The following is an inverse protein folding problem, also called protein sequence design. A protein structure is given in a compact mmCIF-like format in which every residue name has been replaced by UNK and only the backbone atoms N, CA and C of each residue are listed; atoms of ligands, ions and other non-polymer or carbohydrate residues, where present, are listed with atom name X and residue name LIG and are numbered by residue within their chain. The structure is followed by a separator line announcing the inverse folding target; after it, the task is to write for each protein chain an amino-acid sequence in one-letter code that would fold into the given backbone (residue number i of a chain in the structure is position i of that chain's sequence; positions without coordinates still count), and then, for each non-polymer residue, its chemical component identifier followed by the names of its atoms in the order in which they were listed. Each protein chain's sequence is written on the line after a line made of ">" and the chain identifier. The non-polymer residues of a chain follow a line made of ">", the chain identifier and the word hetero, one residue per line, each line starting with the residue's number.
data_IF_961976246107
#
_entry.id   IF_961976246107
#
_cell.length_a   1.000
_cell.length_b   1.000
_cell.length_c   1.000
_cell.angle_alpha   90.00
_cell.angle_beta   90.00
_cell.angle_gamma   90.00
#
_symmetry.space_group_name_H-M   'P 1'
#
loop_
_entity.id
_entity.type
_entity.pdbx_description
1 polymer ?
#
# COMPACT_ATOMS: atom_id res chain seq x y z
N UNK A 1 44.20 -27.40 -26.11
CA UNK A 1 43.84 -26.14 -26.05
C UNK A 1 42.38 -26.19 -25.32
N UNK A 2 42.46 -26.40 -23.62
CA UNK A 2 41.69 -26.54 -23.34
C UNK A 2 40.62 -25.35 -22.73
N UNK A 3 39.29 -25.53 -22.84
CA UNK A 3 38.33 -24.25 -22.31
C UNK A 3 38.12 -24.70 -20.88
N UNK A 4 38.56 -23.69 -19.83
CA UNK A 4 38.38 -23.97 -18.58
C UNK A 4 36.84 -23.39 -18.47
N UNK A 5 35.37 -24.02 -17.80
CA UNK A 5 34.42 -23.37 -17.39
C UNK A 5 34.71 -22.67 -16.44
N UNK A 6 33.79 -21.24 -16.18
CA UNK A 6 33.63 -20.46 -15.10
C UNK A 6 32.68 -20.65 -14.62
N UNK A 7 32.34 -21.50 -13.50
CA UNK A 7 31.61 -21.72 -12.69
C UNK A 7 31.09 -20.41 -11.97
N UNK A 8 30.19 -19.66 -12.38
CA UNK A 8 29.50 -18.34 -11.28
C UNK A 8 29.36 -19.40 -10.34
N UNK A 9 29.66 -19.71 -9.26
CA UNK A 9 29.03 -19.49 -7.58
C UNK A 9 27.73 -18.07 -7.24
N UNK A 10 26.31 -18.15 -7.85
CA UNK A 10 25.74 -17.77 -7.11
C UNK A 10 25.20 -18.29 -5.84
N UNK A 11 25.91 -17.43 -4.24
CA UNK A 11 25.59 -17.92 -3.11
C UNK A 11 23.87 -17.69 -3.33
N UNK A 12 23.74 -18.73 -2.41
CA UNK A 12 21.97 -18.63 -1.92
C UNK A 12 22.16 -18.07 -0.75
N UNK A 13 21.59 -17.30 -0.51
CA UNK A 13 20.97 -16.22 0.95
C UNK A 13 19.70 -16.36 1.04
N UNK A 14 18.87 -17.51 1.05
CA UNK A 14 17.65 -17.96 1.64
C UNK A 14 17.42 -18.82 1.65
N UNK A 15 17.99 -19.52 3.32
CA UNK A 15 17.00 -20.50 4.45
C UNK A 15 17.78 -20.58 5.58
N UNK A 16 16.50 -20.67 6.16
CA UNK A 16 16.68 -20.72 7.89
C UNK A 16 17.15 -20.01 9.00
N UNK A 17 17.06 -19.08 9.31
CA UNK A 17 17.82 -18.66 10.99
C UNK A 17 16.27 -18.20 11.88
N UNK A 18 16.00 -19.75 12.29
CA UNK A 18 15.38 -19.65 13.49
C UNK A 18 15.79 -19.79 14.84
N UNK A 19 17.05 -19.78 14.32
CA UNK A 19 18.18 -19.59 16.22
C UNK A 19 18.92 -18.29 15.82
N UNK A 20 18.04 -17.67 17.02
CA UNK A 20 18.71 -16.56 18.38
C UNK A 20 19.56 -15.32 17.75
N UNK A 21 20.30 -15.24 16.41
CA UNK A 21 20.64 -13.91 16.17
C UNK A 21 20.43 -12.87 16.06
N UNK A 22 18.95 -12.66 16.36
CA UNK A 22 18.58 -10.98 16.08
C UNK A 22 19.18 -9.58 16.94
N UNK A 23 19.75 -10.58 18.50
CA UNK A 23 20.25 -9.00 18.67
C UNK A 23 21.63 -8.70 18.09
N UNK A 24 22.33 -9.92 17.73
CA UNK A 24 23.43 -9.39 17.18
C UNK A 24 23.51 -9.10 15.92
N UNK A 25 22.26 -9.01 15.25
CA UNK A 25 21.91 -8.36 14.06
C UNK A 25 21.61 -6.72 13.67
N UNK A 26 20.72 -6.63 15.11
CA UNK A 26 20.36 -5.66 15.55
C UNK A 26 21.33 -4.94 15.84
N UNK A 27 22.62 -5.05 16.84
CA UNK A 27 24.00 -4.58 17.17
C UNK A 27 24.33 -3.81 15.99
N UNK A 28 24.86 -4.56 14.57
CA UNK A 28 25.28 -3.92 13.78
C UNK A 28 24.69 -2.61 13.31
N UNK A 29 23.19 -2.46 13.18
CA UNK A 29 22.47 -1.31 12.66
C UNK A 29 22.59 -0.38 14.24
N UNK A 30 23.11 0.71 13.85
CA UNK A 30 23.43 1.98 14.49
C UNK A 30 23.42 2.13 16.23
N UNK A 31 24.34 0.89 16.39
CA UNK A 31 25.00 1.43 17.88
C UNK A 31 24.13 1.29 18.85
N UNK A 32 23.24 0.21 18.78
CA UNK A 32 21.97 0.32 19.96
C UNK A 32 21.07 0.60 20.25
N UNK A 33 20.52 1.38 19.32
CA UNK A 33 19.45 2.28 19.35
C UNK A 33 18.55 1.33 18.13
N UNK A 34 17.02 1.24 18.18
CA UNK A 34 16.30 0.51 17.18
C UNK A 34 15.86 1.81 16.37
N UNK A 35 16.83 1.77 15.39
CA UNK A 35 16.99 3.42 14.09
C UNK A 35 18.05 3.05 12.83
N UNK A 36 17.67 2.82 11.73
CA UNK A 36 18.58 3.35 10.87
C UNK A 36 17.26 3.21 9.63
N UNK A 37 18.56 4.08 8.51
CA UNK A 37 18.08 4.16 7.02
C UNK A 37 16.13 5.49 7.40
N UNK A 38 16.56 5.47 7.98
CA UNK A 38 14.67 6.70 8.14
C UNK A 38 13.59 6.00 9.02
N UNK A 39 14.10 4.12 9.15
CA UNK A 39 13.25 3.67 10.07
C UNK A 39 13.67 4.01 11.47
N UNK A 40 11.92 3.73 12.43
CA UNK A 40 12.30 4.29 13.62
C UNK A 40 11.69 3.35 14.29
N UNK A 41 12.13 1.93 15.58
CA UNK A 41 10.93 1.67 16.63
C UNK A 41 11.00 2.42 17.74
N UNK A 42 9.39 2.64 17.99
CA UNK A 42 9.39 3.20 19.34
C UNK A 42 8.45 2.43 20.24
N UNK A 43 9.05 2.66 21.56
CA UNK A 43 8.49 1.21 22.58
C UNK A 43 7.78 2.09 23.40
N UNK A 44 5.91 0.95 23.69
CA UNK A 44 5.49 1.85 24.89
C UNK A 44 4.79 3.04 24.15
N UNK A 45 4.50 3.14 23.19
CA UNK A 45 3.73 4.09 22.57
C UNK A 45 2.05 3.68 23.05
N UNK A 46 1.19 4.62 23.18
CA UNK A 46 -0.21 4.63 23.34
C UNK A 46 -0.93 5.36 22.29
N UNK A 47 -2.20 4.92 21.61
CA UNK A 47 -3.26 5.22 21.25
C UNK A 47 -3.90 6.09 22.35
N UNK A 48 -4.81 7.18 22.17
CA UNK A 48 -5.66 8.24 23.43
C UNK A 48 -6.72 8.91 22.14
N UNK A 49 -7.88 8.35 21.57
CA UNK A 49 -8.37 8.51 20.96
C UNK A 49 -8.57 8.57 19.27
N UNK A 50 -8.50 9.39 18.49
CA UNK A 50 -7.56 9.16 17.47
C UNK A 50 -6.19 9.41 16.97
N UNK A 51 -5.55 9.82 18.58
CA UNK A 51 -4.00 10.13 18.56
C UNK A 51 -3.16 9.18 18.78
N UNK A 52 -1.91 9.00 18.26
CA UNK A 52 -0.68 8.19 18.78
C UNK A 52 0.28 9.00 19.01
N UNK A 53 0.89 8.70 20.61
CA UNK A 53 1.37 9.59 21.38
C UNK A 53 2.93 8.59 21.51
N UNK A 54 4.09 9.27 20.95
CA UNK A 54 5.17 8.21 20.50
C UNK A 54 5.98 7.97 21.78
N UNK A 55 6.42 6.38 22.02
CA UNK A 55 7.41 6.42 22.98
C UNK A 55 8.74 6.30 22.76
N UNK A 56 9.85 6.55 23.72
CA UNK A 56 10.82 6.27 23.44
C UNK A 56 11.48 5.48 22.30
N UNK A 57 12.47 6.28 21.48
CA UNK A 57 13.03 4.91 20.61
C UNK A 57 13.41 3.79 21.42
N UNK A 58 13.67 2.73 20.52
CA UNK A 58 13.90 1.35 21.63
C UNK A 58 15.12 1.22 21.44
N UNK A 59 15.75 0.38 22.26
CA UNK A 59 17.22 -0.40 21.77
C UNK A 59 16.95 -1.95 22.20
N UNK A 60 18.30 -2.37 21.40
CA UNK A 60 18.39 -3.83 20.75
C UNK A 60 17.74 -4.83 21.91
N UNK A 61 18.38 -4.13 23.02
CA UNK A 61 18.32 -4.99 24.53
C UNK A 61 16.92 -5.02 24.79
N UNK A 62 15.60 -4.23 24.05
CA UNK A 62 14.16 -4.05 24.48
C UNK A 62 13.60 -5.43 24.26
N UNK A 63 14.24 -6.75 23.66
CA UNK A 63 14.01 -7.44 24.07
C UNK A 63 13.74 -8.52 22.28
N UNK A 64 13.37 -9.84 22.47
CA UNK A 64 13.39 -10.48 21.01
C UNK A 64 12.17 -10.16 19.79
N UNK A 65 11.01 -9.87 20.08
CA UNK A 65 10.29 -9.44 19.86
C UNK A 65 10.12 -8.29 19.09
N UNK A 66 10.21 -7.06 19.79
CA UNK A 66 10.88 -5.68 18.78
C UNK A 66 11.32 -5.91 17.85
N UNK A 67 12.90 -6.24 18.31
CA UNK A 67 14.18 -6.53 17.77
C UNK A 67 13.49 -7.11 16.36
N UNK A 68 12.76 -8.18 16.42
CA UNK A 68 12.16 -8.80 14.92
C UNK A 68 12.01 -8.26 14.31
N UNK A 69 10.79 -7.50 14.97
CA UNK A 69 9.99 -6.36 14.10
C UNK A 69 10.74 -5.19 13.55
N UNK A 70 12.06 -4.55 14.17
CA UNK A 70 12.22 -3.75 13.35
C UNK A 70 12.98 -4.40 12.28
N UNK A 71 14.09 -5.37 12.58
CA UNK A 71 14.62 -6.10 11.43
C UNK A 71 14.00 -6.78 9.96
N UNK A 72 12.67 -7.24 10.53
CA UNK A 72 11.87 -7.69 9.34
C UNK A 72 11.16 -6.38 8.63
N UNK A 73 10.71 -5.32 9.42
CA UNK A 73 10.63 -3.76 8.84
C UNK A 73 11.54 -3.15 7.87
N UNK A 74 12.85 -3.12 8.17
CA UNK A 74 14.21 -2.28 7.97
C UNK A 74 14.65 -3.38 6.50
N UNK A 75 14.32 -4.85 6.35
CA UNK A 75 15.19 -5.57 5.82
C UNK A 75 13.40 -5.16 4.39
N UNK A 76 12.61 -5.18 4.72
CA UNK A 76 11.13 -4.51 3.91
C UNK A 76 11.82 -3.45 2.98
N UNK A 77 12.09 -2.48 3.78
CA UNK A 77 12.51 -1.08 3.79
C UNK A 77 13.57 -0.83 2.52
N UNK A 78 14.52 -1.51 3.09
CA UNK A 78 15.96 -1.97 2.81
C UNK A 78 15.45 -2.57 0.93
N UNK A 79 14.55 -3.29 0.99
CA UNK A 79 14.17 -4.24 -0.76
C UNK A 79 13.83 -3.04 -1.33
N UNK A 80 13.13 -2.06 -1.06
CA UNK A 80 12.66 -1.33 -1.67
C UNK A 80 13.40 -0.35 -2.76
N UNK A 81 12.89 0.04 -4.02
CA UNK A 81 13.83 1.18 -5.34
C UNK A 81 14.00 2.13 -4.33
N UNK A 82 15.25 3.21 -4.14
CA UNK A 82 14.91 4.38 -3.73
C UNK A 82 13.65 5.60 -3.81
N UNK A 83 13.08 5.54 -5.20
CA UNK A 83 12.35 5.99 -5.26
C UNK A 83 10.81 5.55 -4.92
N UNK A 84 10.51 4.32 -4.60
CA UNK A 84 9.50 4.02 -3.74
C UNK A 84 9.45 3.94 -2.24
N UNK A 85 10.68 4.43 -1.56
CA UNK A 85 10.94 4.04 -0.21
C UNK A 85 10.71 5.56 0.57
N UNK A 86 9.73 4.95 1.88
CA UNK A 86 8.85 6.15 2.18
C UNK A 86 10.36 6.57 2.98
N UNK A 87 10.59 8.24 3.21
CA UNK A 87 11.32 8.79 3.76
C UNK A 87 12.23 8.11 5.26
N UNK A 88 11.20 8.63 5.96
CA UNK A 88 10.99 8.10 7.41
C UNK A 88 9.80 7.27 7.77
N UNK A 89 9.97 6.31 8.47
CA UNK A 89 8.93 5.23 8.96
C UNK A 89 9.23 5.57 10.27
N UNK A 90 8.05 5.74 11.38
CA UNK A 90 8.16 5.36 12.95
C UNK A 90 7.31 3.90 13.41
N UNK A 91 8.03 3.28 13.51
CA UNK A 91 6.96 2.02 14.12
C UNK A 91 6.70 1.49 15.27
N UNK A 92 5.77 2.09 15.51
CA UNK A 92 4.80 1.92 16.82
C UNK A 92 4.90 0.64 17.73
N UNK A 93 5.62 0.46 18.78
CA UNK A 93 5.38 -0.82 19.40
C UNK A 93 4.72 -0.89 21.12
N UNK A 94 3.50 -1.76 20.75
CA UNK A 94 2.27 -1.66 21.85
C UNK A 94 2.16 -2.56 22.82
N UNK A 95 2.38 -3.16 23.84
CA UNK A 95 2.19 -4.26 24.88
C UNK A 95 1.08 -4.44 24.86
N UNK A 96 0.49 -5.02 24.21
CA UNK A 96 -1.39 -5.30 24.73
C UNK A 96 -1.21 -6.31 24.98
N UNK A 97 -1.50 -7.01 26.00
CA UNK A 97 -1.89 -8.01 26.87
C UNK A 97 -2.97 -9.06 26.76
N UNK A 98 -2.61 -10.12 25.92
CA UNK A 98 -3.74 -10.80 25.26
C UNK A 98 -4.75 -10.32 24.23
N UNK A 99 -4.18 -8.96 23.62
CA UNK A 99 -4.90 -9.07 22.24
C UNK A 99 -4.32 -9.41 21.19
N UNK A 100 -5.22 -10.02 20.21
CA UNK A 100 -5.05 -10.11 18.76
C UNK A 100 -3.89 -9.73 18.13
N UNK A 101 -3.17 -9.69 17.66
CA UNK A 101 -2.02 -8.74 16.75
C UNK A 101 -2.67 -8.11 16.24
N UNK A 102 -2.07 -6.92 16.14
CA UNK A 102 -3.23 -5.35 14.99
C UNK A 102 -2.17 -5.03 14.71
N UNK A 103 -2.27 -4.57 13.47
CA UNK A 103 -1.31 -3.74 12.61
C UNK A 103 -2.16 -2.76 11.90
N UNK A 104 -2.17 -1.24 12.52
CA UNK A 104 -2.55 -0.42 11.94
C UNK A 104 -1.55 0.93 11.21
N UNK A 105 -1.97 1.63 10.31
CA UNK A 105 -1.44 2.36 9.60
C UNK A 105 -1.45 4.21 10.52
N UNK A 106 -0.92 4.75 10.63
CA UNK A 106 -1.75 6.12 11.38
C UNK A 106 -1.18 7.44 10.10
N UNK A 107 -1.80 7.53 9.05
CA UNK A 107 -1.55 8.22 8.03
C UNK A 107 -0.90 10.20 8.70
N UNK A 108 -1.98 10.43 9.41
CA UNK A 108 -1.36 11.88 9.87
C UNK A 108 0.18 11.69 10.59
N UNK A 109 0.49 10.73 11.02
CA UNK A 109 1.99 10.50 11.51
C UNK A 109 2.80 9.82 10.81
N UNK A 110 2.49 9.51 9.54
CA UNK A 110 3.04 8.27 9.03
C UNK A 110 3.64 7.41 9.36
N UNK A 111 3.12 6.34 10.27
CA UNK A 111 3.57 5.78 10.84
C UNK A 111 2.79 4.26 11.39
N UNK A 112 3.75 3.25 11.47
CA UNK A 112 2.60 1.98 11.61
C UNK A 112 2.88 1.49 13.27
N UNK A 113 1.28 1.13 13.75
CA UNK A 113 1.33 0.93 15.32
C UNK A 113 1.50 -0.59 15.02
N UNK A 114 2.03 -1.19 15.76
CA UNK A 114 2.10 -2.85 15.73
C UNK A 114 1.70 -3.14 17.19
N UNK A 115 0.19 -3.60 18.02
CA UNK A 115 0.05 -4.18 19.14
C UNK A 115 0.13 -5.68 19.07
N UNK A 116 0.03 -5.93 20.40
CA UNK A 116 0.27 -7.52 20.59
C UNK A 116 0.93 -8.13 19.25
N UNK A 117 0.73 -9.59 19.41
CA UNK A 117 1.38 -10.78 18.78
C UNK A 117 3.30 -10.93 19.26
N UNK A 118 3.46 -11.85 18.94
CA UNK A 118 5.13 -12.66 18.81
C UNK A 118 5.51 -13.26 17.82
N UNK A 119 4.38 -13.39 16.82
CA UNK A 119 4.84 -13.83 15.21
C UNK A 119 5.53 -12.61 14.47
N UNK A 120 6.28 -13.24 13.62
CA UNK A 120 6.95 -12.45 12.26
C UNK A 120 5.78 -11.88 11.70
N UNK A 121 5.68 -10.89 10.55
CA UNK A 121 5.17 -10.39 9.61
C UNK A 121 5.46 -10.97 8.52
N UNK A 122 4.62 -11.04 7.42
CA UNK A 122 5.23 -11.87 5.99
C UNK A 122 5.83 -10.29 5.71
N UNK A 123 6.93 -10.52 5.00
CA UNK A 123 7.28 -9.22 3.48
C UNK A 123 6.49 -8.07 3.18
N UNK A 124 4.94 -9.42 2.81
CA UNK A 124 3.95 -8.48 1.86
C UNK A 124 3.49 -7.72 2.60
N UNK A 125 3.21 -8.35 4.18
CA UNK A 125 2.41 -7.20 4.98
C UNK A 125 3.30 -6.40 5.05
N UNK A 126 4.92 -6.21 5.63
CA UNK A 126 5.51 -4.99 5.62
C UNK A 126 5.44 -4.36 4.87
N UNK A 127 5.53 -4.73 3.47
CA UNK A 127 5.88 -3.98 2.09
C UNK A 127 3.93 -3.36 2.09
N UNK A 128 3.00 -3.75 1.74
CA UNK A 128 1.59 -3.30 2.13
C UNK A 128 1.96 -1.98 3.07
N UNK A 129 1.98 -2.34 4.39
CA UNK A 129 1.88 -1.25 5.99
C UNK A 129 2.87 -0.09 5.16
N UNK A 130 4.08 -0.20 4.68
CA UNK A 130 4.82 0.52 4.08
C UNK A 130 4.26 1.03 2.87
N UNK A 131 3.67 0.88 2.00
CA UNK A 131 2.74 1.25 1.18
C UNK A 131 1.99 2.84 1.50
N UNK A 132 1.15 2.63 2.63
CA UNK A 132 0.32 3.16 3.27
C UNK A 132 0.88 4.70 4.00
N UNK A 133 2.00 4.56 4.53
CA UNK A 133 3.05 5.33 4.58
C UNK A 133 3.23 6.13 3.84
N UNK A 134 3.76 5.72 2.81
CA UNK A 134 4.69 6.00 1.99
C UNK A 134 3.20 7.10 1.32
N UNK A 135 1.80 6.28 1.00
CA UNK A 135 0.70 7.14 0.02
C UNK A 135 0.09 8.33 0.92
N UNK A 136 0.55 8.71 2.29
CA UNK A 136 -0.19 9.37 3.38
C UNK A 136 -0.28 10.89 3.12
N UNK A 137 -1.19 11.63 2.71
CA UNK A 137 -1.81 12.67 1.75
C UNK A 137 -3.13 13.37 2.55
N UNK A 138 -3.31 14.38 1.99
CA UNK A 138 -4.56 14.61 2.71
C UNK A 138 -5.76 13.78 2.70
N UNK A 139 -6.58 14.37 3.43
CA UNK A 139 -8.06 12.72 3.62
C UNK A 139 -9.24 13.51 3.10
N UNK A 140 -10.18 13.17 2.94
CA UNK A 140 -11.71 13.88 2.42
C UNK A 140 -11.90 14.17 4.05
N UNK A 141 -12.89 15.41 4.33
CA UNK A 141 -13.48 15.85 5.40
C UNK A 141 -14.86 15.26 5.57
N UNK A 142 -15.32 14.67 4.28
CA UNK A 142 -16.62 14.06 4.44
C UNK A 142 -16.29 12.36 4.57
N UNK A 143 -17.72 12.01 5.32
CA UNK A 143 -17.44 10.35 5.20
C UNK A 143 -17.17 9.38 4.44
N UNK A 144 -18.30 9.75 3.62
CA UNK A 144 -17.98 8.75 2.50
C UNK A 144 -16.70 8.88 1.64
N UNK A 145 -16.52 9.94 1.57
CA UNK A 145 -15.26 10.22 0.73
C UNK A 145 -13.79 9.86 1.50
N UNK A 146 -14.36 9.25 2.74
CA UNK A 146 -13.03 8.91 3.72
C UNK A 146 -12.99 7.59 3.28
N UNK A 147 -14.46 6.42 3.78
CA UNK A 147 -14.42 5.48 3.40
C UNK A 147 -14.04 4.83 2.05
N UNK A 148 -14.42 5.53 0.82
CA UNK A 148 -13.97 5.12 -0.81
C UNK A 148 -12.55 5.38 -0.22
N UNK A 149 -11.59 6.96 0.04
CA UNK A 149 -10.47 7.07 -0.33
C UNK A 149 -9.39 5.71 0.67
N UNK A 150 -9.91 5.45 2.24
CA UNK A 150 -9.36 4.59 2.71
C UNK A 150 -9.52 2.99 1.82
N UNK A 151 -10.84 2.68 0.55
CA UNK A 151 -10.70 1.52 0.48
C UNK A 151 -9.63 1.71 -1.36
N UNK A 152 -9.20 2.96 -1.65
CA UNK A 152 -8.46 3.41 -2.72
C UNK A 152 -7.08 3.04 -1.96
N UNK A 153 -6.40 3.39 -0.69
CA UNK A 153 -5.09 3.36 0.03
C UNK A 153 -5.33 1.79 0.02
N UNK A 154 -6.11 1.11 0.60
CA UNK A 154 -5.98 -0.22 0.48
C UNK A 154 -5.36 -0.61 -0.42
N UNK A 155 -6.24 -0.72 -1.66
CA UNK A 155 -5.77 -0.91 -3.27
C UNK A 155 -4.77 -0.79 -3.81
N UNK A 156 -3.97 0.76 -3.32
CA UNK A 156 -2.68 1.07 -3.50
C UNK A 156 -1.79 0.40 -2.59
N UNK A 157 -2.02 0.39 -1.43
CA UNK A 157 -0.80 -0.59 -0.38
C UNK A 157 -0.66 -2.41 -0.95
N UNK A 158 -1.77 -2.67 -1.16
CA UNK A 158 -1.48 -4.17 -2.06
C UNK A 158 -0.89 -4.13 -3.32
N UNK A 159 -1.31 -3.08 -4.08
CA UNK A 159 -0.78 -3.23 -5.46
C UNK A 159 0.56 -2.77 -5.27
N UNK A 160 0.86 -1.80 -4.71
CA UNK A 160 2.74 -1.47 -4.39
C UNK A 160 3.39 -2.53 -3.75
N UNK A 161 2.60 -3.15 -2.63
CA UNK A 161 3.08 -4.65 -2.21
C UNK A 161 2.96 -5.96 -3.40
N UNK A 162 2.70 -5.87 -4.34
CA UNK A 162 2.56 -7.01 -5.37
C UNK A 162 4.01 -6.49 -6.16
N UNK A 163 3.96 -5.25 -6.50
CA UNK A 163 5.02 -5.32 -7.18
C UNK A 163 6.19 -5.19 -7.06
N UNK A 164 6.79 -4.49 -5.81
CA UNK A 164 7.98 -4.45 -5.18
C UNK A 164 8.28 -6.16 -4.74
N UNK A 165 6.94 -7.09 -4.59
CA UNK A 165 7.46 -8.41 -4.52
C UNK A 165 7.58 -9.25 -5.42
N UNK A 166 7.18 -8.75 -6.62
CA UNK A 166 6.89 -9.05 -8.21
C UNK A 166 5.96 -10.59 -8.29
N UNK A 167 4.43 -10.34 -7.11
CA UNK A 167 4.11 -11.53 -6.99
C UNK A 167 2.33 -10.56 -7.06
N UNK A 168 1.25 -11.64 -7.50
CA UNK A 168 0.00 -10.97 -7.68
C UNK A 168 -0.39 -11.73 -6.17
N UNK A 169 0.62 -12.22 -5.29
CA UNK A 169 0.13 -12.66 -4.07
C UNK A 169 0.20 -11.63 -2.58
N UNK A 170 -0.60 -10.66 -2.09
CA UNK A 170 -0.28 -10.09 -1.07
C UNK A 170 -0.68 -10.68 0.26
N UNK A 171 -0.50 -9.94 1.57
CA UNK A 171 -0.88 -10.85 2.97
C UNK A 171 -0.19 -12.06 3.77
N UNK A 172 -0.91 -12.20 4.78
CA UNK A 172 -0.53 -13.04 5.73
C UNK A 172 -1.05 -14.42 5.26
N UNK A 173 -0.87 -15.32 5.79
CA UNK A 173 -1.11 -16.89 5.86
C UNK A 173 -2.60 -17.28 6.22
N UNK A 174 -3.60 -16.17 6.59
CA UNK A 174 -4.68 -16.60 6.93
C UNK A 174 -5.79 -15.51 6.15
N UNK A 175 -4.71 -14.48 5.72
CA UNK A 175 -5.47 -13.04 4.74
C UNK A 175 -4.47 -12.72 3.57
N UNK A 176 -4.66 -13.94 2.63
CA UNK A 176 -3.82 -14.33 1.88
C UNK A 176 -4.50 -13.70 0.67
N UNK A 177 -4.62 -12.57 -0.05
CA UNK A 177 -5.20 -11.80 -1.25
C UNK A 177 -4.39 -12.36 -2.43
N UNK A 178 -5.19 -12.92 -3.39
CA UNK A 178 -4.44 -13.16 -4.96
C UNK A 178 -4.64 -11.66 -6.02
N UNK A 179 -4.60 -10.78 -6.48
CA UNK A 179 -4.42 -10.16 -7.22
C UNK A 179 -4.88 -10.56 -8.17
N UNK A 180 -4.35 -12.03 -9.61
CA UNK A 180 -4.95 -12.65 -10.75
C UNK A 180 -6.46 -13.02 -9.93
N UNK A 181 -6.73 -12.63 -9.20
CA UNK A 181 -8.69 -13.99 -8.51
C UNK A 181 -8.86 -13.52 -7.58
N UNK A 182 -9.39 -11.52 -8.02
CA UNK A 182 -9.82 -11.05 -6.99
C UNK A 182 -11.51 -11.65 -6.55
N UNK A 183 -11.91 -11.18 -5.62
CA UNK A 183 -13.64 -11.64 -5.45
C UNK A 183 -14.14 -11.01 -6.46
N UNK A 184 -14.85 -11.37 -6.94
CA UNK A 184 -15.72 -10.53 -7.58
C UNK A 184 -16.73 -9.20 -7.02
N UNK A 185 -16.66 -7.66 -7.17
CA UNK A 185 -16.86 -6.65 -6.56
C UNK A 185 -18.24 -6.86 -6.06
N UNK A 186 -18.39 -6.96 -5.17
CA UNK A 186 -19.96 -7.52 -4.32
C UNK A 186 -20.63 -6.23 -4.20
N UNK A 187 -21.62 -6.24 -5.46
CA UNK A 187 -22.51 -4.91 -4.87
C UNK A 187 -23.07 -4.42 -3.25
N UNK A 188 -23.24 -6.00 -2.47
CA UNK A 188 -23.13 -5.76 -0.73
C UNK A 188 -21.90 -4.24 -0.42
N UNK A 189 -20.90 -4.82 -0.82
CA UNK A 189 -19.44 -3.96 -0.63
C UNK A 189 -19.82 -2.48 -0.50
N UNK A 190 -20.12 -2.31 -1.83
CA UNK A 190 -20.44 -0.80 -2.14
C UNK A 190 -21.34 -0.07 -1.61
N UNK A 191 -22.58 -1.47 -1.21
CA UNK A 191 -23.88 -1.08 -0.13
C UNK A 191 -24.00 -0.49 1.20
N UNK A 192 -22.71 -1.21 1.67
CA UNK A 192 -21.94 -1.23 2.85
C UNK A 192 -21.33 0.66 2.84
N UNK A 193 -20.68 0.78 2.12
CA UNK A 193 -20.45 2.14 2.26
C UNK A 193 -21.38 3.11 2.10
N UNK A 194 -22.86 2.94 1.81
CA UNK A 194 -23.69 3.81 1.58
C UNK A 194 -24.63 3.60 2.70
N UNK A 195 -24.64 2.45 3.46
CA UNK A 195 -25.70 1.97 4.37
C UNK A 195 -25.09 1.91 6.09
N UNK A 196 -24.05 1.28 6.06
CA UNK A 196 -23.41 0.74 7.25
C UNK A 196 -21.80 1.22 7.87
N UNK A 197 -21.35 2.90 7.25
CA UNK A 197 -19.72 2.98 7.37
C UNK A 197 -19.26 2.80 8.13
N UNK A 198 -19.76 2.46 9.66
CA UNK A 198 -18.78 2.29 11.17
C UNK A 198 -18.67 0.76 10.68
N UNK A 199 -18.96 0.34 10.23
CA UNK A 199 -18.46 -1.34 9.72
C UNK A 199 -17.86 -1.68 8.95
N UNK A 200 -17.89 -0.35 7.67
CA UNK A 200 -17.31 -0.38 6.10
C UNK A 200 -15.73 -1.02 6.51
N UNK A 201 -15.54 -2.46 5.94
CA UNK A 201 -14.28 -2.66 5.33
C UNK A 201 -13.54 -2.71 4.34
N UNK A 202 -12.89 -1.23 3.96
CA UNK A 202 -11.72 -1.04 3.46
C UNK A 202 -10.93 -2.00 2.21
N UNK A 203 -10.36 -2.90 3.11
CA UNK A 203 -9.96 -3.80 2.37
C UNK A 203 -10.58 -4.87 1.48
N UNK A 204 -11.61 -5.22 1.37
CA UNK A 204 -12.58 -6.09 0.30
C UNK A 204 -13.04 -5.13 -1.00
N UNK A 205 -13.10 -3.90 -0.83
CA UNK A 205 -12.90 -2.96 -1.84
C UNK A 205 -11.64 -2.64 -2.67
N UNK A 206 -10.57 -2.47 -1.59
CA UNK A 206 -9.22 -2.74 -1.98
C UNK A 206 -8.58 -3.36 -2.71
N UNK A 207 -9.03 -4.97 -2.35
CA UNK A 207 -8.45 -5.94 -3.58
C UNK A 207 -9.00 -5.81 -5.08
N UNK A 208 -10.27 -5.47 -4.83
CA UNK A 208 -10.63 -5.24 -6.30
C UNK A 208 -10.36 -3.97 -7.06
N UNK A 209 -9.46 -2.70 -6.47
CA UNK A 209 -9.05 -1.97 -7.29
C UNK A 209 -7.62 -2.33 -7.59
N UNK A 210 -7.16 -3.34 -6.35
CA UNK A 210 -5.62 -3.73 -6.29
C UNK A 210 -5.37 -4.50 -7.66
N UNK A 211 -6.12 -5.55 -7.67
CA UNK A 211 -6.53 -6.67 -8.81
C UNK A 211 -6.60 -5.52 -10.56
N UNK A 212 -7.31 -4.73 -10.32
CA UNK A 212 -7.08 -3.76 -11.72
C UNK A 212 -6.61 -2.70 -11.79
N UNK A 213 -5.57 -2.56 -10.87
CA UNK A 213 -4.36 -1.82 -11.00
C UNK A 213 -3.06 -2.83 -11.86
N UNK A 214 -3.44 -3.89 -11.07
CA UNK A 214 -1.72 -4.93 -11.16
C UNK A 214 -2.32 -5.56 -12.68
N UNK A 215 -4.01 -5.77 -12.96
CA UNK A 215 -3.81 -6.15 -14.22
C UNK A 215 -3.43 -5.30 -15.68
N UNK A 216 -3.44 -4.02 -15.18
CA UNK A 216 -3.03 -2.77 -16.39
C UNK A 216 -1.42 -2.70 -16.54
N UNK A 217 -0.41 -3.11 -14.92
CA UNK A 217 1.00 -2.31 -15.14
C UNK A 217 1.08 -3.95 -14.23
N UNK A 218 1.33 -5.05 -14.89
CA UNK A 218 2.09 -5.74 -12.96
C UNK A 218 3.26 -5.71 -12.99
N UNK A 219 4.28 -5.08 -13.56
CA UNK A 219 5.45 -4.79 -13.80
C UNK A 219 6.17 -3.64 -13.86
N UNK A 220 5.46 -2.29 -14.18
CA UNK A 220 6.36 -1.09 -14.54
C UNK A 220 5.68 -0.02 -13.20
N UNK A 221 7.20 0.67 -12.58
CA UNK A 221 6.50 1.45 -12.06
C UNK A 221 5.78 2.57 -11.90
N UNK A 222 5.79 2.60 -13.24
CA UNK A 222 4.92 4.22 -13.63
C UNK A 222 3.86 4.99 -12.98
N UNK A 223 2.65 3.58 -13.39
CA UNK A 223 1.63 3.78 -12.75
C UNK A 223 1.49 4.10 -11.49
N UNK A 224 2.02 3.20 -10.65
CA UNK A 224 2.58 3.29 -9.13
C UNK A 224 2.98 4.71 -8.24
N UNK A 225 3.90 5.19 -9.22
CA UNK A 225 4.78 6.77 -8.67
C UNK A 225 3.99 7.61 -9.06
N UNK A 226 2.71 7.85 -10.22
CA UNK A 226 2.01 8.78 -10.18
C UNK A 226 0.61 8.58 -9.46
N UNK A 227 0.22 7.04 -8.61
CA UNK A 227 -0.52 7.19 -8.20
C UNK A 227 -0.07 7.51 -6.46
N UNK A 228 0.66 7.23 -6.51
CA UNK A 228 1.93 7.91 -5.12
C UNK A 228 1.46 9.36 -5.02
N UNK A 229 1.87 9.95 -6.15
CA UNK A 229 1.56 11.42 -6.45
C UNK A 229 0.12 11.89 -5.85
N UNK A 230 -0.43 11.44 -6.43
CA UNK A 230 -1.83 11.86 -6.34
C UNK A 230 -2.52 11.50 -4.49
N UNK A 231 -2.12 10.65 -4.01
CA UNK A 231 -2.25 10.10 -2.73
C UNK A 231 -1.82 10.83 -1.64
N UNK A 232 -0.26 11.00 -2.10
CA UNK A 232 0.37 11.53 -0.94
C UNK A 232 0.67 13.38 -1.05
N UNK A 233 -0.51 13.78 -1.81
CA UNK A 233 -0.75 15.22 -1.78
C UNK A 233 -1.52 15.93 -0.78
N UNK A 234 -0.64 16.99 -0.14
CA UNK A 234 -1.52 17.57 0.84
C UNK A 234 -2.12 18.46 0.91
N UNK A 235 -2.95 18.88 -0.85
CA UNK A 235 -3.70 19.19 -0.95
C UNK A 235 -5.06 18.67 -0.86
N UNK A 236 -6.14 20.02 0.23
CA UNK A 236 -6.90 19.64 0.93
C UNK A 236 -8.33 19.13 -0.44
N UNK A 237 -9.27 18.60 -0.01
CA UNK A 237 -10.37 18.61 -0.99
C UNK A 237 -11.54 19.13 -0.53
N UNK A 238 -10.98 20.46 -0.20
CA UNK A 238 -12.17 21.73 0.01
C UNK A 238 -12.66 21.60 -0.79
N UNK A 239 -14.28 21.95 -0.79
CA UNK A 239 -15.22 22.21 -1.83
C UNK A 239 -15.36 20.80 -2.63
N UNK A 240 -15.09 19.31 -2.56
CA UNK A 240 -15.09 18.32 -3.44
C UNK A 240 -16.27 17.69 -2.48
N UNK A 241 -17.60 17.58 -3.24
CA UNK A 241 -18.76 16.77 -2.52
C UNK A 241 -18.38 15.35 -1.98
N UNK A 242 -19.03 15.40 -0.83
CA UNK A 242 -19.12 13.78 -0.31
C UNK A 242 -19.56 12.72 -0.54
N UNK A 243 -19.29 12.60 -1.92
CA UNK A 243 -19.64 11.13 -3.22
C UNK A 243 -18.53 10.84 -3.70
N UNK A 244 -18.47 9.39 -3.78
CA UNK A 244 -17.42 8.52 -4.36
C UNK A 244 -16.93 8.67 -5.48
N UNK A 245 -17.90 9.24 -6.29
CA UNK A 245 -17.61 9.70 -8.11
C UNK A 245 -16.81 11.11 -7.46
N UNK A 246 -17.23 11.95 -6.79
CA UNK A 246 -16.43 13.75 -6.92
C UNK A 246 -14.99 13.22 -6.23
N UNK A 247 -14.69 12.64 -4.95
CA UNK A 247 -13.10 11.83 -4.77
C UNK A 247 -12.60 11.20 -5.53
N UNK A 248 -12.61 10.69 -6.26
CA UNK A 248 -12.15 9.60 -7.18
C UNK A 248 -11.85 10.58 -8.35
N UNK A 249 -12.88 11.38 -8.41
CA UNK A 249 -12.37 12.45 -10.14
C UNK A 249 -11.34 13.46 -9.71
N UNK A 250 -11.68 13.82 -8.27
CA UNK A 250 -10.41 14.88 -7.81
C UNK A 250 -8.90 14.37 -7.67
N UNK A 251 -8.92 13.15 -7.29
CA UNK A 251 -7.95 12.02 -6.95
C UNK A 251 -7.77 11.66 -8.55
N UNK A 252 -8.38 11.24 -9.40
CA UNK A 252 -7.82 11.83 -10.96
C UNK A 252 -7.13 13.13 -11.38
N UNK A 253 -7.62 13.86 -10.86
CA UNK A 253 -7.15 15.42 -11.21
C UNK A 253 -5.45 15.50 -10.83
N UNK A 254 -5.37 14.85 -9.72
CA UNK A 254 -3.76 14.94 -9.17
C UNK A 254 -3.01 13.74 -9.38
N UNK A 255 -3.16 13.27 -10.35
CA UNK A 255 -2.84 12.15 -11.20
C UNK A 255 -1.85 12.75 -12.35
N UNK A 256 -0.86 12.48 -12.01
CA UNK A 256 -0.24 12.83 -13.79
C UNK A 256 -0.70 12.82 -14.78
N UNK A 257 -1.38 13.46 -15.70
CA UNK A 257 -2.03 13.18 -17.04
C UNK A 257 -1.50 11.99 -17.88
N UNK A 258 -0.11 11.37 -17.87
CA UNK A 258 0.28 9.99 -18.62
C UNK A 258 -0.09 8.86 -17.97
N UNK A 259 -0.62 9.05 -16.64
CA UNK A 259 -1.16 7.74 -16.04
C UNK A 259 -2.58 7.62 -15.78
N UNK A 260 -3.12 9.17 -16.14
CA UNK A 260 -4.89 9.01 -15.68
C UNK A 260 -5.79 8.70 -16.57
N UNK A 261 -5.79 7.76 -17.73
CA UNK A 261 -6.36 7.06 -18.46
C UNK A 261 -6.27 5.75 -17.94
N UNK A 262 -4.94 5.14 -17.33
CA UNK A 262 -4.45 3.73 -16.82
C UNK A 262 -5.61 3.67 -15.70
N UNK A 263 -5.56 5.01 -14.50
CA UNK A 263 -6.17 4.78 -13.19
C UNK A 263 -7.98 4.63 -13.94
N UNK A 264 -8.47 5.49 -14.53
CA UNK A 264 -9.82 5.64 -14.68
C UNK A 264 -9.98 3.93 -15.34
N UNK A 265 -9.20 3.80 -15.97
CA UNK A 265 -10.04 2.41 -16.65
C UNK A 265 -9.52 1.65 -15.14
N UNK A 266 -8.49 1.63 -14.54
CA UNK A 266 -8.57 0.95 -13.49
C UNK A 266 -10.08 0.78 -12.66
N UNK A 267 -10.29 1.88 -11.82
CA UNK A 267 -11.56 2.50 -11.69
C UNK A 267 -12.65 1.81 -12.17
N UNK A 268 -13.15 1.98 -13.28
CA UNK A 268 -14.44 1.43 -14.36
C UNK A 268 -14.51 0.08 -14.56
N UNK A 269 -13.23 -0.51 -14.06
CA UNK A 269 -13.27 -1.91 -13.90
C UNK A 269 -13.51 -2.53 -12.63
N UNK A 270 -13.38 -1.34 -11.44
CA UNK A 270 -13.82 -1.73 -9.95
C UNK A 270 -14.87 -1.46 -9.51
N UNK A 271 -15.59 0.06 -9.93
CA UNK A 271 -16.70 0.17 -9.08
C UNK A 271 -17.75 0.54 -10.57
N UNK A 272 -18.70 0.54 -10.14
CA UNK A 272 -20.03 0.57 -10.81
C UNK A 272 -20.63 1.16 -11.52
N UNK A 273 -20.84 2.04 -12.57
CA UNK A 273 -20.97 3.26 -13.36
C UNK A 273 -22.23 4.24 -12.41
N UNK A 274 -23.02 3.84 -11.45
CA UNK A 274 -23.70 4.36 -10.76
C UNK A 274 -22.94 4.79 -9.87
N UNK A 275 -22.48 4.36 -9.28
CA UNK A 275 -21.11 4.90 -8.04
C UNK A 275 -20.27 6.02 -8.86
N UNK A 276 -19.81 5.60 -9.69
CA UNK A 276 -19.05 6.92 -10.08
C UNK A 276 -19.54 8.40 -10.88
N UNK A 277 -20.83 8.44 -10.81
CA UNK A 277 -21.59 9.82 -11.19
C UNK A 277 -21.59 10.05 -12.65
N UNK A 278 -20.83 9.52 -13.92
CA UNK A 278 -20.97 9.68 -14.85
C UNK A 278 -19.22 9.87 -15.74
N UNK A 279 -18.39 8.86 -14.75
CA UNK A 279 -17.02 9.30 -14.77
C UNK A 279 -16.60 8.59 -16.47
N UNK A 280 -17.94 7.74 -16.92
CA UNK A 280 -17.47 7.10 -18.67
C UNK A 280 -17.93 7.74 -19.47
N UNK A 281 -18.79 9.59 -19.39
CA UNK A 281 -18.70 9.86 -20.47
C UNK A 281 -18.18 10.71 -21.36
N UNK A 282 -16.26 10.39 -20.40
CA UNK A 282 -15.24 11.57 -21.26
C UNK A 282 -14.65 10.22 -21.78
N UNK A 283 -14.73 10.83 -23.20
CA UNK A 283 -13.45 9.95 -24.04
C UNK A 283 -13.83 8.37 -24.98
N UNK A 284 -14.89 7.95 -24.89
CA UNK A 284 -15.02 7.14 -25.30
C UNK A 284 -15.51 7.42 -26.58
N UNK A 285 -15.98 8.64 -26.80
CA UNK A 285 -15.98 9.47 -28.33
C UNK A 285 -14.77 9.74 -29.59
N UNK A 286 -13.56 9.95 -28.43
CA UNK A 286 -12.58 10.03 -29.67
C UNK A 286 -11.41 8.97 -30.18
N UNK A 287 -11.73 7.96 -29.98
CA UNK A 287 -10.64 6.71 -30.81
C UNK A 287 -11.87 6.30 -31.50
N UNK A 288 -12.36 7.13 -32.29
CA UNK A 288 -13.27 6.10 -33.43
C UNK A 288 -12.20 7.00 -34.49
N UNK A 289 -11.30 5.92 -35.26
CA UNK A 289 -10.28 6.44 -36.19
C UNK A 289 -11.57 7.15 -37.44
N UNK A 290 -11.22 7.91 -37.91
CA UNK A 290 -12.32 8.80 -38.75
C UNK A 290 -11.54 7.87 -39.92
N UNK A 291 -13.11 7.09 -40.80
CA UNK A 291 -13.21 6.78 -42.14
C UNK A 291 -12.73 8.00 -42.69
N UNK A 292 -11.54 7.38 -43.57
CA UNK A 292 -11.03 7.69 -44.73
C UNK A 292 -11.85 7.61 -45.75
N UNK A 293 -12.69 7.94 -46.20
CA UNK A 293 -13.68 8.26 -47.54
C UNK A 293 -13.31 9.04 -48.39
N UNK A 294 -12.18 7.97 -49.13
CA UNK A 294 -12.64 8.59 -50.57
C UNK A 294 -11.58 9.24 -50.89
N UNK A 295 -11.01 8.67 -52.27
CA UNK A 295 -10.67 9.75 -53.51
C UNK A 295 -10.47 8.17 -54.81
N UNK A 296 -11.95 8.03 -55.26
CA UNK A 296 -11.99 7.16 -56.52
C UNK A 296 -11.62 8.39 -57.60
N UNK A 297 -10.62 8.34 -58.42
CA UNK A 297 -10.95 8.61 -59.82
C UNK A 297 -10.07 8.92 -60.63
N UNK A 298 -9.95 8.84 -61.54
CA UNK A 298 -10.71 8.03 -63.03
C UNK A 298 -9.85 7.25 -63.35
#
# INVERSE_FOLDING_TARGET
>A
MSRRAAVIALAGWLVGCADSDAPAACHRVAGGALSADGLSLRLGSRVAGASLHPGPVGRCDAGPAPAAAFLDAHAALLALPPELRPRQVDVHWMIARGAARRIEVHAESRSVLLAGGNEPLSRTVWLHELGHVWAAGARPPGRLGRSVLAAVDEGFADYYAALVNRSPRVGGRDELRDLERPPPPAAAAWAELALAPEGFDPHRLGHGLAASLWALEPANTGLLLDLHTGLASDATYTGVPDTPGAVIEELARRIPNRSRARFEQAVAAWAPAEVLGGLASVDSARAAPGKMRGAHGP
#
